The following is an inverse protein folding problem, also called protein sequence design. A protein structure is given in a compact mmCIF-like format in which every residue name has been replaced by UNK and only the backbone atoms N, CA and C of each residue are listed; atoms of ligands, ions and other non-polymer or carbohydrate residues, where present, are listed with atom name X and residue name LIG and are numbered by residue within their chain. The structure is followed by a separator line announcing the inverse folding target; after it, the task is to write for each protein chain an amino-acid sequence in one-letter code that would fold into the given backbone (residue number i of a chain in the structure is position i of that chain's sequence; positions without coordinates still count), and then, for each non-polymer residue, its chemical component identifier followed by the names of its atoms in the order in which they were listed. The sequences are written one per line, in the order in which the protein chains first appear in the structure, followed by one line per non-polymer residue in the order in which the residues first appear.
data_IF_486615934876
#
_entry.id   IF_486615934876
#
_cell.length_a   1.000
_cell.length_b   1.000
_cell.length_c   1.000
_cell.angle_alpha   90.00
_cell.angle_beta   90.00
_cell.angle_gamma   90.00
#
_symmetry.space_group_name_H-M   'P 1'
#
loop_
_entity.id
_entity.type
_entity.pdbx_description
1 polymer ?
#
# COMPACT_ATOMS: atom_id res chain seq x y z
N UNK A 1 6.48 16.14 23.07
CA UNK A 1 5.12 15.53 21.99
C UNK A 1 4.98 16.52 21.42
N UNK A 2 4.79 16.08 19.55
CA UNK A 2 4.24 17.25 18.82
C UNK A 2 2.68 17.46 18.71
N UNK A 3 2.16 18.31 19.00
CA UNK A 3 0.48 18.66 19.31
C UNK A 3 0.41 17.45 17.82
N UNK A 4 -1.34 17.26 18.11
CA UNK A 4 -1.70 16.75 16.57
C UNK A 4 -2.06 17.35 15.67
N UNK A 5 -2.20 17.49 14.59
CA UNK A 5 -2.77 17.99 13.77
C UNK A 5 -4.68 18.27 14.02
N UNK A 6 -5.39 19.29 13.79
CA UNK A 6 -6.71 19.77 14.32
C UNK A 6 -7.48 19.72 13.61
N UNK A 7 -6.48 20.07 12.43
CA UNK A 7 -7.68 19.58 10.83
C UNK A 7 -6.77 18.66 9.72
N UNK A 8 -7.17 17.82 8.59
CA UNK A 8 -6.64 17.29 8.22
C UNK A 8 -5.78 17.86 7.09
N UNK A 9 -4.69 17.47 6.44
CA UNK A 9 -4.48 17.97 5.02
C UNK A 9 -5.00 18.29 4.11
N UNK A 10 -5.70 16.86 3.88
CA UNK A 10 -6.58 17.34 2.87
C UNK A 10 -7.88 16.18 3.48
N UNK A 11 -9.09 16.53 2.76
CA UNK A 11 -9.79 15.76 2.99
C UNK A 11 -11.22 15.74 2.06
N UNK A 12 -12.07 14.92 1.91
CA UNK A 12 -12.77 14.24 0.56
C UNK A 12 -14.11 13.93 1.47
N UNK A 13 -14.06 14.59 2.37
CA UNK A 13 -16.14 14.28 3.06
C UNK A 13 -16.89 14.63 2.31
N UNK A 14 -17.19 15.91 1.45
CA UNK A 14 -18.16 16.70 0.64
C UNK A 14 -18.26 16.06 -0.56
N UNK A 15 -17.78 14.82 -0.66
CA UNK A 15 -18.02 13.98 -2.06
C UNK A 15 -20.15 14.41 -2.35
N UNK A 16 -20.05 14.57 -4.05
CA UNK A 16 -21.56 14.43 -4.42
C UNK A 16 -21.48 12.85 -4.79
N UNK A 17 -22.75 12.67 -4.82
CA UNK A 17 -23.57 11.04 -5.29
C UNK A 17 -23.15 10.42 -6.22
N UNK A 18 -22.70 11.40 -7.23
CA UNK A 18 -22.07 11.14 -8.51
C UNK A 18 -20.57 10.33 -8.75
N UNK A 19 -19.89 11.19 -7.48
CA UNK A 19 -18.68 10.98 -7.22
C UNK A 19 -18.57 9.88 -6.24
N UNK A 20 -19.25 9.82 -5.46
CA UNK A 20 -19.00 8.47 -4.60
C UNK A 20 -19.31 7.16 -5.46
N UNK A 21 -20.68 7.32 -6.23
CA UNK A 21 -20.64 6.18 -7.33
C UNK A 21 -19.62 5.72 -8.08
N UNK A 22 -19.07 6.30 -9.00
CA UNK A 22 -17.68 6.90 -9.85
C UNK A 22 -16.59 5.96 -8.91
N UNK A 23 -16.67 6.60 -7.63
CA UNK A 23 -15.20 6.15 -6.61
C UNK A 23 -15.33 4.64 -6.36
N UNK A 24 -16.78 4.03 -5.56
CA UNK A 24 -16.66 2.74 -5.75
C UNK A 24 -16.86 2.36 -6.99
N UNK A 25 -16.49 2.61 -8.21
CA UNK A 25 -16.58 2.03 -9.44
C UNK A 25 -15.40 1.83 -9.80
N UNK A 26 -14.27 2.87 -9.41
CA UNK A 26 -13.28 3.09 -9.79
C UNK A 26 -12.42 2.14 -8.75
N UNK A 27 -12.93 1.95 -7.34
CA UNK A 27 -12.00 1.55 -6.35
C UNK A 27 -12.47 -0.54 -6.70
N UNK A 28 -13.21 -0.52 -7.24
CA UNK A 28 -14.20 -1.93 -7.30
C UNK A 28 -12.93 -2.93 -8.59
N UNK A 29 -13.01 -1.84 -9.21
CA UNK A 29 -12.06 -2.38 -10.34
C UNK A 29 -10.87 -3.05 -9.66
N UNK A 30 -9.92 -2.16 -9.15
CA UNK A 30 -8.80 -2.47 -8.26
C UNK A 30 -9.08 -3.84 -7.42
N UNK A 31 -9.51 -3.59 -6.55
CA UNK A 31 -9.93 -4.87 -5.61
C UNK A 31 -10.44 -6.15 -6.78
N UNK A 32 -11.59 -5.87 -7.59
CA UNK A 32 -12.22 -7.17 -8.21
C UNK A 32 -11.13 -7.86 -8.84
N UNK A 33 -10.01 -6.80 -9.74
CA UNK A 33 -8.84 -7.72 -10.53
C UNK A 33 -7.88 -8.56 -9.96
N UNK A 34 -7.94 -8.78 -8.65
CA UNK A 34 -7.25 -9.59 -8.05
C UNK A 34 -7.98 -11.00 -7.76
N UNK A 35 -9.33 -10.73 -7.60
CA UNK A 35 -9.89 -12.37 -8.45
C UNK A 35 -9.98 -12.63 -9.63
N UNK A 36 -10.61 -11.61 -10.12
CA UNK A 36 -11.02 -12.12 -11.81
C UNK A 36 -9.36 -12.49 -12.46
N UNK A 37 -8.31 -11.84 -12.15
CA UNK A 37 -7.25 -12.17 -13.20
C UNK A 37 -6.38 -13.70 -12.83
N UNK A 38 -6.70 -13.96 -11.63
CA UNK A 38 -6.22 -15.30 -11.41
C UNK A 38 -7.06 -16.51 -11.78
N UNK A 39 -8.95 -16.49 -11.70
CA UNK A 39 -9.99 -16.57 -12.22
C UNK A 39 -9.88 -16.93 -13.76
N UNK A 40 -9.90 -15.55 -14.42
CA UNK A 40 -9.75 -15.89 -16.00
C UNK A 40 -8.48 -16.44 -16.74
N UNK A 41 -7.25 -17.21 -15.87
CA UNK A 41 -5.85 -17.67 -15.95
C UNK A 41 -6.63 -18.99 -16.05
N UNK A 42 -6.99 -19.47 -14.78
CA UNK A 42 -7.48 -20.87 -14.85
C UNK A 42 -8.36 -21.22 -15.91
N UNK A 43 -9.44 -20.67 -16.00
CA UNK A 43 -10.64 -20.11 -17.27
C UNK A 43 -10.53 -20.49 -18.44
N UNK A 44 -8.95 -19.96 -18.60
CA UNK A 44 -8.46 -19.98 -19.84
C UNK A 44 -7.55 -21.07 -20.04
N UNK A 45 -7.01 -21.79 -19.17
CA UNK A 45 -6.40 -22.76 -18.96
C UNK A 45 -7.04 -24.12 -19.66
N UNK A 46 -8.36 -24.40 -18.70
CA UNK A 46 -9.38 -25.03 -18.71
C UNK A 46 -9.89 -25.34 -20.21
N UNK A 47 -10.42 -23.96 -20.56
CA UNK A 47 -11.01 -24.15 -22.28
C UNK A 47 -9.95 -24.20 -23.11
N UNK A 48 -8.85 -24.17 -23.14
CA UNK A 48 -7.47 -24.44 -23.67
C UNK A 48 -7.75 -25.92 -23.74
N UNK A 49 -7.48 -26.57 -22.72
CA UNK A 49 -7.38 -28.26 -22.28
C UNK A 49 -8.36 -28.97 -23.02
N UNK A 50 -10.07 -28.34 -23.13
CA UNK A 50 -11.21 -28.89 -23.32
C UNK A 50 -11.94 -28.77 -24.81
N UNK A 51 -11.62 -27.53 -25.55
CA UNK A 51 -11.91 -26.81 -26.36
C UNK A 51 -10.89 -26.77 -27.43
N UNK A 52 -9.49 -26.68 -27.01
CA UNK A 52 -8.24 -26.62 -28.34
C UNK A 52 -7.86 -25.51 -28.66
N UNK A 53 -7.88 -25.43 -29.70
CA UNK A 53 -7.76 -24.23 -30.50
C UNK A 53 -8.96 -23.23 -30.73
N UNK A 54 -10.45 -23.48 -30.22
CA UNK A 54 -11.54 -22.56 -30.51
C UNK A 54 -10.93 -22.09 -29.39
N UNK A 55 -10.32 -22.20 -28.25
CA UNK A 55 -10.06 -21.21 -26.73
C UNK A 55 -9.07 -20.17 -26.97
N UNK A 56 -8.08 -20.14 -28.15
CA UNK A 56 -7.06 -19.55 -27.96
C UNK A 56 -7.45 -17.82 -28.08
N UNK A 57 -8.55 -17.02 -27.99
CA UNK A 57 -8.51 -16.10 -28.38
C UNK A 57 -9.02 -15.38 -26.58
N UNK A 58 -9.14 -16.56 -26.03
CA UNK A 58 -8.94 -16.48 -24.95
C UNK A 58 -7.47 -16.22 -23.88
N UNK A 59 -6.94 -16.58 -24.86
CA UNK A 59 -5.45 -15.89 -24.24
C UNK A 59 -4.72 -14.26 -24.73
N UNK A 60 -5.87 -13.78 -25.46
CA UNK A 60 -5.11 -12.50 -26.00
C UNK A 60 -5.12 -11.71 -25.19
N UNK A 61 -5.70 -10.96 -24.13
CA UNK A 61 -5.37 -11.00 -22.68
C UNK A 61 -4.39 -10.99 -22.07
N UNK A 62 -3.90 -12.20 -21.98
CA UNK A 62 -2.54 -12.49 -21.09
C UNK A 62 -1.39 -12.29 -21.39
N UNK A 63 -1.34 -12.57 -23.18
CA UNK A 63 -0.33 -12.35 -24.40
C UNK A 63 -0.29 -10.57 -24.13
N UNK A 64 -1.45 -9.59 -24.24
CA UNK A 64 -1.29 -8.37 -24.45
C UNK A 64 -1.11 -8.16 -22.97
N UNK A 65 -0.99 -8.13 -22.31
CA UNK A 65 -0.58 -8.35 -20.58
C UNK A 65 0.78 -8.55 -20.71
N UNK A 66 1.17 -9.59 -21.36
CA UNK A 66 3.06 -9.98 -21.80
C UNK A 66 3.45 -9.43 -22.46
N UNK A 67 3.00 -8.19 -23.56
CA UNK A 67 3.59 -7.31 -24.54
C UNK A 67 3.73 -5.95 -23.67
N UNK A 68 3.26 -5.50 -22.97
CA UNK A 68 3.10 -4.49 -22.05
C UNK A 68 4.56 -4.00 -21.84
N UNK A 69 5.79 -3.31 -22.09
CA UNK A 69 6.11 -2.99 -21.33
C UNK A 69 6.37 -2.65 -19.74
N UNK A 70 7.05 -3.13 -18.77
CA UNK A 70 7.01 -2.58 -17.47
C UNK A 70 7.39 -1.04 -17.74
N UNK A 71 7.89 -0.51 -18.25
CA UNK A 71 8.51 0.94 -18.32
C UNK A 71 7.58 2.09 -18.65
N UNK A 72 6.82 1.57 -19.42
CA UNK A 72 4.95 2.48 -19.96
C UNK A 72 4.38 2.72 -18.86
N UNK A 73 4.25 1.37 -17.84
CA UNK A 73 3.00 1.29 -17.07
C UNK A 73 3.13 2.36 -16.09
N UNK A 74 4.03 3.01 -15.01
CA UNK A 74 3.88 4.17 -14.76
C UNK A 74 3.54 5.56 -15.19
N UNK A 75 4.34 6.03 -16.25
CA UNK A 75 3.83 6.77 -17.08
C UNK A 75 2.25 7.04 -17.49
N UNK A 76 1.75 5.95 -17.45
CA UNK A 76 0.26 5.51 -17.99
C UNK A 76 -0.43 5.31 -16.59
N UNK A 77 0.06 5.07 -15.64
CA UNK A 77 -0.37 5.25 -14.51
C UNK A 77 -0.43 6.62 -14.19
N UNK A 78 0.30 7.52 -13.95
CA UNK A 78 0.30 8.39 -13.80
C UNK A 78 -1.07 9.92 -14.35
N UNK A 79 -0.83 9.30 -15.56
CA UNK A 79 -2.09 9.92 -16.18
C UNK A 79 -3.22 9.30 -15.90
N UNK A 80 -3.50 8.57 -15.69
CA UNK A 80 -5.05 7.46 -15.07
C UNK A 80 -5.45 8.02 -13.74
N UNK A 81 -4.45 8.05 -13.06
CA UNK A 81 -4.36 8.36 -11.56
C UNK A 81 -4.81 10.04 -11.18
N UNK A 82 -4.35 11.01 -12.46
CA UNK A 82 -5.04 12.07 -12.89
C UNK A 82 -6.18 12.44 -13.21
N UNK A 83 -7.06 11.10 -13.88
CA UNK A 83 -8.70 11.38 -14.46
C UNK A 83 -9.09 11.86 -13.20
N UNK A 84 -10.26 12.57 -13.64
CA UNK A 84 -11.72 12.50 -12.75
C UNK A 84 -12.66 11.97 -12.58
N UNK A 85 -12.07 10.52 -13.07
CA UNK A 85 -12.83 8.78 -12.71
C UNK A 85 -11.97 8.56 -11.38
N UNK A 86 -10.98 8.51 -11.54
CA UNK A 86 -9.80 8.03 -10.28
C UNK A 86 -9.95 9.41 -9.08
N UNK A 87 -9.95 10.44 -9.13
CA UNK A 87 -10.10 11.41 -8.42
C UNK A 87 -11.46 10.74 -7.26
N UNK A 88 -12.31 10.35 -7.63
CA UNK A 88 -13.59 9.62 -6.94
C UNK A 88 -13.74 9.06 -6.33
N UNK A 89 -12.04 8.41 -5.87
CA UNK A 89 -11.72 7.37 -5.22
C UNK A 89 -11.71 7.74 -4.31
N UNK A 90 -10.65 9.04 -3.09
CA UNK A 90 -11.21 9.38 -2.17
C UNK A 90 -12.31 9.76 -1.96
N UNK A 91 -13.38 10.51 -2.27
CA UNK A 91 -14.60 10.80 -1.99
C UNK A 91 -15.59 9.66 -1.87
N UNK A 92 -15.47 7.93 -2.15
CA UNK A 92 -16.16 6.93 -1.77
C UNK A 92 -15.91 6.55 -0.74
N UNK A 93 -13.96 7.06 0.32
CA UNK A 93 -13.92 6.26 1.35
C UNK A 93 -14.42 7.12 2.39
N UNK A 94 -14.71 8.66 2.43
CA UNK A 94 -14.95 9.97 2.83
C UNK A 94 -12.98 9.99 3.92
N UNK A 95 -12.34 9.94 2.39
CA UNK A 95 -10.77 9.95 2.99
C UNK A 95 -10.27 11.48 3.45
N UNK A 96 -9.74 11.13 4.49
CA UNK A 96 -8.76 12.16 5.16
C UNK A 96 -6.99 12.22 5.00
N UNK A 97 -6.70 12.75 5.03
CA UNK A 97 -5.06 13.00 5.08
C UNK A 97 -4.54 13.78 6.50
N UNK A 98 -3.36 13.54 6.97
CA UNK A 98 -2.66 14.31 8.37
C UNK A 98 -1.44 13.67 7.73
N UNK A 99 -0.64 14.93 7.21
CA UNK A 99 1.18 15.12 7.45
C UNK A 99 1.29 16.11 8.21
N UNK A 100 1.90 14.62 9.41
CA UNK A 100 3.29 15.76 10.06
C UNK A 100 4.23 16.40 9.66
N UNK A 101 4.94 15.30 8.03
CA UNK A 101 5.87 15.98 7.29
C UNK A 101 5.08 16.23 6.39
N UNK A 102 5.11 17.08 5.75
CA UNK A 102 4.30 17.62 4.45
C UNK A 102 5.10 17.06 3.16
N UNK A 103 3.89 17.10 2.24
CA UNK A 103 4.31 16.79 0.73
C UNK A 103 5.89 17.39 0.32
N UNK A 104 5.62 18.55 0.48
CA UNK A 104 7.10 19.34 0.47
C UNK A 104 8.68 19.20 0.91
N UNK A 105 7.92 18.49 2.62
CA UNK A 105 9.18 18.42 2.83
C UNK A 105 9.79 16.75 2.87
N UNK A 106 8.79 16.09 2.56
CA UNK A 106 9.35 14.71 2.27
C UNK A 106 10.06 14.67 0.85
N UNK A 107 9.57 15.77 -0.37
CA UNK A 107 10.02 16.26 -1.70
C UNK A 107 11.42 16.75 -1.68
N UNK A 108 11.57 17.80 -0.67
CA UNK A 108 12.91 18.34 -0.08
C UNK A 108 14.38 17.58 0.33
N UNK A 109 13.58 16.42 1.25
CA UNK A 109 14.96 15.43 1.45
C UNK A 109 14.82 14.60 0.44
N UNK A 110 13.96 14.26 -0.37
CA UNK A 110 13.96 13.33 -1.68
C UNK A 110 15.07 14.13 -2.76
N UNK A 111 14.89 15.60 -2.76
CA UNK A 111 16.16 16.17 -3.56
C UNK A 111 17.37 16.47 -2.75
N UNK A 112 17.37 16.83 -1.59
CA UNK A 112 18.78 16.35 -1.12
C UNK A 112 19.21 15.38 -1.01
N UNK A 113 18.62 14.29 -1.45
CA UNK A 113 19.54 13.22 -1.56
C UNK A 113 19.76 12.29 -0.05
N UNK A 114 18.92 12.76 0.80
CA UNK A 114 18.16 12.21 2.12
C UNK A 114 17.48 11.16 1.72
N UNK A 115 17.76 10.05 2.05
CA UNK A 115 16.54 8.52 1.46
C UNK A 115 15.83 8.61 2.39
N UNK A 116 14.44 8.41 2.34
CA UNK A 116 13.79 7.72 3.53
C UNK A 116 12.93 6.48 2.82
N UNK A 117 12.54 6.11 3.82
CA UNK A 117 11.58 4.72 4.33
C UNK A 117 10.05 5.01 4.66
N UNK A 118 8.95 5.08 3.59
CA UNK A 118 7.79 4.98 4.48
C UNK A 118 7.58 3.90 4.44
N UNK A 119 7.43 3.53 5.83
CA UNK A 119 6.91 2.46 6.37
C UNK A 119 4.55 2.65 7.02
N UNK A 120 4.29 1.82 5.77
CA UNK A 120 2.52 1.69 6.03
C UNK A 120 2.61 0.40 7.24
N UNK A 121 1.56 0.75 7.43
CA UNK A 121 0.63 -0.29 8.63
C UNK A 121 -0.87 0.24 8.65
N UNK A 122 -1.56 -0.53 8.86
CA UNK A 122 -1.83 -2.14 8.40
C UNK A 122 -1.82 -1.84 6.41
N UNK A 123 -1.41 -3.37 6.35
CA UNK A 123 -1.63 -3.60 4.53
C UNK A 123 -3.12 -3.81 4.44
N UNK A 124 -3.92 -4.16 5.28
CA UNK A 124 -5.28 -4.64 5.13
C UNK A 124 -5.11 -6.18 3.94
N UNK A 125 -6.53 -6.25 3.46
CA UNK A 125 -6.76 -7.22 2.13
C UNK A 125 -6.13 -5.98 0.83
N UNK A 126 -6.31 -4.84 0.92
CA UNK A 126 -6.09 -4.60 -0.19
C UNK A 126 -6.12 -2.59 0.23
N UNK A 127 -4.63 -1.97 -0.24
CA UNK A 127 -4.43 -1.26 0.50
C UNK A 127 -5.04 0.34 -0.33
N UNK A 128 -6.64 0.28 0.26
CA UNK A 128 -6.98 1.07 -0.23
C UNK A 128 -6.44 2.74 0.15
N UNK A 129 -6.12 2.82 1.13
CA UNK A 129 -5.96 4.44 2.05
C UNK A 129 -4.33 4.58 1.21
N UNK A 130 -3.73 3.90 0.52
CA UNK A 130 -2.90 4.32 -0.37
C UNK A 130 -2.33 4.73 -2.05
N UNK A 131 -4.10 3.82 -2.44
CA UNK A 131 -4.71 4.16 -3.29
C UNK A 131 -5.16 5.48 -3.86
N UNK A 132 -5.73 5.94 -2.41
CA UNK A 132 -6.36 7.49 -1.96
C UNK A 132 -5.19 8.43 -1.86
N UNK A 133 -4.31 7.96 -0.78
CA UNK A 133 -3.42 9.21 -0.89
C UNK A 133 -2.27 9.27 -2.77
N UNK A 134 -2.39 8.40 -3.12
CA UNK A 134 -1.42 8.27 -4.56
C UNK A 134 -2.43 8.86 -5.65
N UNK A 135 -3.42 8.98 -5.51
CA UNK A 135 -4.45 9.40 -5.96
C UNK A 135 -4.75 10.93 -5.73
N UNK A 136 -4.52 10.99 -4.38
CA UNK A 136 -4.61 12.52 -3.82
C UNK A 136 -3.51 13.75 -4.48
N UNK A 137 -2.53 12.80 -3.93
CA UNK A 137 -0.94 13.39 -4.20
C UNK A 137 -0.68 13.71 -5.64
N UNK A 138 -1.37 12.88 -6.46
CA UNK A 138 -0.99 13.35 -8.14
C UNK A 138 -2.06 14.68 -8.65
N UNK A 139 -3.34 14.39 -7.59
CA UNK A 139 -4.23 15.47 -8.46
C UNK A 139 -4.25 16.94 -7.69
N UNK A 140 -3.33 16.85 -6.27
CA UNK A 140 -2.59 17.64 -5.56
C UNK A 140 -2.10 19.29 -6.39
N UNK A 141 -2.82 20.39 -6.07
CA UNK A 141 -2.78 21.79 -7.35
C UNK A 141 -1.09 22.06 -7.24
N UNK A 142 -0.33 22.00 -6.69
CA UNK A 142 0.47 22.01 -6.00
C UNK A 142 1.99 21.77 -7.04
N UNK A 143 1.51 21.00 -7.90
CA UNK A 143 2.57 20.47 -8.62
C UNK A 143 3.79 19.28 -8.03
N UNK A 144 3.76 19.13 -7.06
CA UNK A 144 3.95 18.28 -6.02
C UNK A 144 4.17 16.35 -6.41
N UNK A 145 3.07 16.31 -7.11
CA UNK A 145 2.56 14.70 -7.49
C UNK A 145 3.81 14.47 -8.34
N UNK A 146 4.23 15.15 -9.22
CA UNK A 146 5.42 14.15 -9.96
C UNK A 146 6.40 14.13 -9.60
N UNK A 147 7.03 15.19 -8.90
CA UNK A 147 8.43 14.25 -7.35
C UNK A 147 8.02 12.99 -6.33
N UNK A 148 6.68 13.54 -6.14
CA UNK A 148 6.50 12.44 -5.07
C UNK A 148 6.13 10.98 -5.69
N UNK A 149 5.89 11.28 -7.39
CA UNK A 149 6.10 9.91 -7.78
C UNK A 149 7.01 9.08 -8.48
N UNK A 150 7.94 9.76 -7.82
CA UNK A 150 9.42 8.85 -7.71
C UNK A 150 9.80 7.88 -6.47
N UNK A 151 8.63 8.54 -5.66
CA UNK A 151 8.55 6.64 -4.11
C UNK A 151 7.72 6.28 -4.43
N UNK A 152 8.24 5.31 -5.28
CA UNK A 152 7.66 3.55 -5.21
C UNK A 152 7.10 2.98 -4.03
N UNK A 153 6.13 2.18 -4.20
CA UNK A 153 5.71 1.02 -3.57
C UNK A 153 6.55 -0.27 -3.71
N UNK A 154 7.00 -0.79 -2.87
CA UNK A 154 7.51 -2.21 -2.90
C UNK A 154 6.72 -2.90 -3.28
N UNK A 155 6.56 -3.90 -3.38
CA UNK A 155 5.39 -5.14 -3.84
C UNK A 155 6.06 -6.51 -3.94
N UNK A 156 5.40 -7.61 -3.03
CA UNK A 156 6.03 -8.60 -3.75
C UNK A 156 6.35 -9.50 -5.13
N UNK A 157 7.37 -10.00 -5.94
CA UNK A 157 7.73 -10.23 -7.07
C UNK A 157 6.99 -10.99 -7.43
N UNK A 158 5.82 -11.68 -6.82
CA UNK A 158 5.01 -13.17 -7.73
C UNK A 158 3.62 -12.21 -8.33
N UNK A 159 3.28 -10.86 -7.44
CA UNK A 159 2.64 -10.24 -8.69
C UNK A 159 2.85 -9.47 -9.11
N UNK A 160 4.32 -8.49 -9.28
CA UNK A 160 5.21 -8.06 -10.51
C UNK A 160 5.04 -9.30 -11.78
N UNK A 161 4.94 -10.73 -11.70
CA UNK A 161 5.16 -11.65 -12.59
C UNK A 161 4.07 -12.02 -12.95
N UNK A 162 2.96 -11.96 -12.20
CA UNK A 162 1.61 -12.30 -12.60
C UNK A 162 0.48 -11.59 -13.70
N UNK A 163 0.41 -12.27 -14.87
CA UNK A 163 -0.26 -11.96 -15.94
C UNK A 163 -1.42 -10.57 -14.97
N UNK A 164 -1.86 -9.74 -16.14
CA UNK A 164 -2.88 -8.64 -15.52
C UNK A 164 -2.48 -8.10 -13.99
N UNK A 165 -2.59 -8.32 -13.32
CA UNK A 165 -1.72 -7.88 -11.49
C UNK A 165 -0.58 -7.25 -12.21
N UNK A 166 0.41 -7.90 -12.67
CA UNK A 166 1.29 -6.87 -12.80
C UNK A 166 1.16 -5.57 -13.92
N UNK A 167 0.30 -5.73 -14.51
CA UNK A 167 -0.25 -4.53 -15.16
C UNK A 167 -1.01 -3.40 -13.80
N UNK A 168 -1.65 -3.51 -13.39
CA UNK A 168 -2.46 -3.29 -12.53
C UNK A 168 -1.20 -3.12 -10.89
N UNK A 169 -0.48 -3.38 -10.51
CA UNK A 169 0.71 -2.92 -9.86
C UNK A 169 1.58 -1.63 -10.34
N UNK A 170 2.04 -1.83 -11.81
CA UNK A 170 2.84 -1.25 -12.61
C UNK A 170 1.94 0.51 -13.11
N UNK A 171 0.99 0.31 -12.94
CA UNK A 171 0.34 1.46 -12.86
C UNK A 171 0.28 2.55 -11.50
N UNK A 172 0.63 1.91 -10.15
CA UNK A 172 1.23 2.49 -9.32
C UNK A 172 2.68 2.74 -9.32
N UNK A 173 3.46 2.21 -10.67
CA UNK A 173 5.25 2.65 -10.27
C UNK A 173 5.73 1.29 -9.19
N UNK A 174 4.46 0.11 -8.82
CA UNK A 174 5.18 -0.21 -8.20
C UNK A 174 6.54 -1.37 -8.48
N UNK A 175 7.57 -1.63 -6.93
CA UNK A 175 8.67 -1.80 -7.82
C UNK A 175 9.04 -3.44 -7.10
N UNK A 176 10.13 -4.01 -6.92
CA UNK A 176 10.57 -5.24 -6.09
C UNK A 176 10.31 -5.14 -5.03
N UNK A 177 10.29 -5.76 -4.23
CA UNK A 177 10.45 -5.59 -2.39
C UNK A 177 11.66 -6.52 -1.87
N UNK A 178 12.05 -7.32 -3.05
CA UNK A 178 13.33 -7.89 -2.52
C UNK A 178 14.35 -7.17 -1.84
N UNK A 179 14.66 -8.11 -0.71
CA UNK A 179 16.03 -6.57 -0.03
C UNK A 179 17.20 -6.54 -0.82
N UNK A 180 17.69 -7.81 -2.21
CA UNK A 180 19.03 -6.96 -2.64
C UNK A 180 17.92 -5.29 -3.97
N UNK A 181 17.07 -6.03 -4.34
CA UNK A 181 16.81 -4.66 -5.16
C UNK A 181 16.85 -3.31 -4.15
N UNK A 182 15.76 -3.53 -2.92
CA UNK A 182 15.79 -2.33 -1.62
C UNK A 182 16.88 -1.65 -1.73
N UNK A 183 18.01 -2.75 -1.10
CA UNK A 183 19.38 -2.34 -0.80
C UNK A 183 20.38 -1.15 -2.43
N UNK A 184 19.99 -1.96 -3.04
CA UNK A 184 20.71 -1.34 -4.36
C UNK A 184 19.92 -0.06 -4.54
N UNK A 185 18.42 0.15 -4.60
CA UNK A 185 17.81 1.47 -4.12
C UNK A 185 18.19 2.56 -3.39
N UNK A 186 18.20 2.14 -2.35
CA UNK A 186 18.36 3.26 -1.70
C UNK A 186 19.86 3.38 -1.20
N UNK A 187 21.00 2.96 -2.23
CA UNK A 187 22.32 3.73 -2.43
C UNK A 187 21.92 4.21 -3.45
N UNK A 188 21.26 5.12 -4.27
CA UNK A 188 20.80 6.03 -5.08
C UNK A 188 20.41 6.92 -4.28
N UNK A 189 21.15 8.38 -5.05
CA UNK A 189 20.98 9.85 -4.65
C UNK A 189 19.44 9.88 -4.19
N UNK A 190 18.12 9.77 -5.41
CA UNK A 190 16.96 9.56 -5.52
C UNK A 190 16.22 8.24 -4.97
N UNK A 191 16.77 7.46 -3.95
CA UNK A 191 16.15 5.99 -3.88
C UNK A 191 15.45 5.93 -2.89
N UNK A 192 14.60 6.90 -2.35
CA UNK A 192 13.34 6.65 -1.25
C UNK A 192 12.31 5.32 -1.93
N UNK A 193 11.74 4.98 -0.85
CA UNK A 193 10.95 4.02 -0.86
C UNK A 193 9.51 3.29 0.23
N UNK A 194 8.30 3.29 -0.35
CA UNK A 194 7.23 3.02 0.84
C UNK A 194 7.58 1.42 0.70
N UNK A 195 7.22 1.03 1.69
CA UNK A 195 7.14 -0.25 2.46
C UNK A 195 5.77 -0.58 3.28
N UNK A 196 5.25 -1.38 2.91
CA UNK A 196 3.96 -2.46 3.74
C UNK A 196 5.15 -3.49 4.98
N UNK A 197 5.42 -2.81 5.59
CA UNK A 197 6.71 -3.51 6.76
C UNK A 197 6.19 -5.22 7.00
N UNK A 198 4.60 -4.99 7.66
CA UNK A 198 3.80 -6.06 8.16
C UNK A 198 3.71 -7.15 7.30
N UNK A 199 3.64 -6.75 5.69
CA UNK A 199 3.52 -7.87 4.70
C UNK A 199 2.23 -8.64 4.42
N UNK A 200 2.37 -10.09 3.97
CA UNK A 200 1.31 -10.64 3.72
C UNK A 200 0.45 -11.24 5.11
N UNK A 201 1.29 -11.49 6.29
CA UNK A 201 1.06 -11.90 7.14
C UNK A 201 -0.01 -10.92 7.90
N UNK A 202 -0.12 -9.84 7.51
CA UNK A 202 -1.40 -8.91 8.55
C UNK A 202 -2.83 -9.04 7.86
N UNK A 203 -2.54 -9.88 6.10
CA UNK A 203 -3.87 -9.97 5.80
C UNK A 203 -4.48 -11.15 6.50
N UNK A 204 -4.33 -12.26 7.50
CA UNK A 204 -4.60 -12.96 7.88
C UNK A 204 -4.88 -12.67 9.34
N UNK A 205 -4.08 -12.00 9.94
CA UNK A 205 -4.25 -11.13 11.43
C UNK A 205 -5.04 -10.12 11.71
N UNK A 206 -5.40 -9.62 10.35
CA UNK A 206 -6.49 -7.95 10.57
C UNK A 206 -8.15 -8.40 11.13
N UNK A 207 -8.24 -7.32 11.67
CA UNK A 207 -9.61 -7.74 12.13
C UNK A 207 -10.38 -6.26 12.43
N UNK A 208 -11.22 -6.21 11.94
CA UNK A 208 -12.26 -4.90 12.56
C UNK A 208 -12.53 -4.70 13.87
N UNK A 209 -12.29 -5.86 14.49
CA UNK A 209 -12.21 -5.78 16.39
C UNK A 209 -10.87 -5.07 16.63
N UNK A 210 -10.01 -5.42 16.21
CA UNK A 210 -8.61 -5.17 16.90
C UNK A 210 -7.60 -5.01 16.21
N UNK A 211 -7.29 -4.01 16.67
CA UNK A 211 -5.93 -3.50 15.49
C UNK A 211 -4.77 -4.27 16.14
N UNK A 212 -4.31 -4.95 14.95
CA UNK A 212 -2.98 -5.12 15.17
C UNK A 212 -1.87 -4.80 14.01
N UNK A 213 -1.00 -5.18 14.31
CA UNK A 213 0.42 -4.91 13.09
C UNK A 213 1.22 -5.79 13.99
N UNK A 214 2.23 -6.33 12.66
CA UNK A 214 3.25 -7.55 12.35
C UNK A 214 4.33 -7.24 12.76
N UNK A 215 4.99 -6.87 13.66
CA UNK A 215 6.04 -6.11 13.58
C UNK A 215 6.86 -6.47 14.62
N UNK A 216 6.59 -7.46 16.06
CA UNK A 216 7.92 -7.74 16.95
C UNK A 216 9.20 -8.72 15.86
N UNK A 217 8.54 -9.50 15.10
CA UNK A 217 9.91 -10.32 14.32
C UNK A 217 10.12 -9.30 12.78
N UNK A 218 9.60 -7.99 12.70
CA UNK A 218 10.27 -8.11 11.22
C UNK A 218 11.13 -6.65 11.52
N UNK A 219 12.47 -7.02 11.41
CA UNK A 219 13.14 -5.77 11.89
C UNK A 219 14.28 -5.64 10.49
N UNK A 220 13.59 -6.23 9.84
CA UNK A 220 14.76 -6.27 8.45
C UNK A 220 15.23 -4.54 8.07
N UNK A 221 13.96 -4.11 8.12
CA UNK A 221 13.49 -2.87 7.25
C UNK A 221 14.31 -1.96 8.20
N UNK A 222 14.85 -1.72 9.44
CA UNK A 222 15.77 -1.17 10.23
C UNK A 222 17.05 -1.04 10.32
N UNK A 223 17.12 -2.57 10.05
CA UNK A 223 18.97 -2.96 9.79
C UNK A 223 18.81 -2.62 8.24
N UNK A 224 18.26 -2.38 7.51
CA UNK A 224 18.48 -1.69 5.74
C UNK A 224 18.70 -0.29 5.66
N UNK A 225 17.57 0.29 6.42
CA UNK A 225 17.51 1.89 7.00
C UNK A 225 19.03 2.17 7.59
N UNK A 226 19.42 1.31 8.71
CA UNK A 226 20.71 1.96 9.15
C UNK A 226 21.90 1.67 8.26
N UNK A 227 22.19 0.23 7.52
CA UNK A 227 22.83 0.31 6.66
C UNK A 227 22.91 1.40 5.70
N UNK A 228 21.67 1.68 4.80
CA UNK A 228 21.91 2.63 3.93
C UNK A 228 21.98 3.88 3.83
N UNK A 229 21.77 4.19 5.00
CA UNK A 229 21.68 6.05 5.88
C UNK A 229 20.10 6.66 5.34
N UNK A 230 19.47 5.50 5.27
CA UNK A 230 17.68 6.08 5.08
C UNK A 230 17.78 6.46 6.02
N UNK A 231 16.03 6.88 6.15
CA UNK A 231 15.45 7.28 7.15
C UNK A 231 14.62 6.61 7.51
N UNK A 232 13.24 6.15 8.48
CA UNK A 232 12.50 5.69 8.61
C UNK A 232 11.22 6.96 9.05
N UNK A 233 10.06 6.82 8.26
CA UNK A 233 8.95 7.80 8.42
C UNK A 233 7.56 6.80 8.75
N UNK A 234 7.22 6.67 9.91
CA UNK A 234 6.21 5.65 10.27
C UNK A 234 4.54 6.49 9.95
N UNK A 235 4.10 5.50 9.00
CA UNK A 235 2.38 6.08 8.61
C UNK A 235 1.45 4.68 8.85
N UNK A 236 0.36 5.14 9.05
CA UNK A 236 -0.99 4.42 9.52
C UNK A 236 -1.42 4.74 8.60
N UNK A 237 -2.66 3.89 8.44
CA UNK A 237 -3.22 3.56 7.27
C UNK A 237 -4.75 3.29 8.09
N UNK A 238 -5.33 3.88 8.57
CA UNK A 238 -7.14 3.32 9.12
C UNK A 238 -7.72 3.13 8.08
N UNK A 239 -8.49 2.05 8.68
CA UNK A 239 -9.70 1.57 7.95
C UNK A 239 -8.79 0.72 6.86
N UNK A 240 -8.40 0.25 6.37
CA UNK A 240 -7.40 -0.72 5.43
C UNK A 240 -7.85 -2.16 5.88
N UNK A 241 -7.78 -2.06 7.20
CA UNK A 241 -8.25 -3.35 7.86
C UNK A 241 -10.05 -3.81 7.69
N UNK A 242 -11.10 -2.85 7.24
CA UNK A 242 -12.28 -3.07 7.88
C UNK A 242 -13.01 -2.76 6.10
N UNK A 243 -11.84 -1.95 4.91
CA UNK A 243 -12.73 -2.22 3.89
C UNK A 243 -12.88 -3.29 2.99
N UNK A 244 -12.53 -4.58 3.60
CA UNK A 244 -12.24 -5.68 3.13
C UNK A 244 -12.00 -7.13 3.99
N UNK A 245 -12.65 -7.95 3.73
CA UNK A 245 -12.60 -8.87 4.72
C UNK A 245 -11.87 -10.13 4.03
N UNK A 246 -11.36 -10.81 5.21
CA UNK A 246 -10.49 -12.12 4.47
C UNK A 246 -11.10 -13.39 4.94
N UNK A 247 -10.70 -14.29 4.60
CA UNK A 247 -11.07 -16.26 5.24
C UNK A 247 -9.81 -16.02 5.35
N UNK A 248 -9.70 -16.31 7.13
CA UNK A 248 -8.75 -16.25 8.10
C UNK A 248 -8.98 -18.09 8.06
N UNK A 249 -8.01 -18.73 7.03
CA UNK A 249 -8.18 -20.41 7.17
C UNK A 249 -6.29 -20.27 7.73
N UNK A 250 -6.35 -20.85 8.68
CA UNK A 250 -4.56 -21.20 8.83
C UNK A 250 -3.85 -21.87 7.83
N UNK A 251 -3.99 -22.97 7.35
CA UNK A 251 -4.02 -24.05 6.04
C UNK A 251 -3.76 -23.04 4.59
N UNK A 252 -4.13 -21.72 4.37
CA UNK A 252 -4.42 -20.76 3.51
C UNK A 252 -3.12 -19.93 3.84
N UNK A 253 -3.10 -19.57 5.25
CA UNK A 253 -1.80 -18.83 5.69
C UNK A 253 -0.91 -19.87 5.21
N UNK A 254 -0.89 -20.93 5.81
CA UNK A 254 0.68 -21.70 5.47
C UNK A 254 0.98 -21.92 3.84
N UNK A 255 0.20 -22.33 3.12
CA UNK A 255 0.07 -21.78 1.50
C UNK A 255 0.75 -20.63 1.11
N UNK A 256 0.38 -19.48 1.46
CA UNK A 256 0.76 -18.72 1.30
C UNK A 256 1.86 -18.02 1.36
N UNK A 257 2.42 -18.36 3.26
CA UNK A 257 3.86 -18.56 3.49
C UNK A 257 4.97 -19.14 2.47
N UNK A 258 4.31 -20.57 2.32
CA UNK A 258 5.51 -21.45 1.45
C UNK A 258 5.48 -20.61 -0.18
N UNK A 259 4.62 -20.37 -0.64
CA UNK A 259 4.76 -19.91 -2.14
C UNK A 259 4.86 -18.35 -2.31
N UNK A 260 4.57 -17.59 -1.41
CA UNK A 260 4.61 -16.14 -1.48
C UNK A 260 3.69 -15.47 -2.15
N UNK A 261 2.85 -16.23 -2.44
CA UNK A 261 1.82 -15.85 -2.81
C UNK A 261 0.30 -16.00 -1.96
N UNK A 262 -0.28 -14.55 -1.75
CA UNK A 262 -1.49 -14.64 -1.04
C UNK A 262 -2.61 -15.27 -1.31
N UNK A 263 -3.10 -16.46 -1.36
CA UNK A 263 -3.76 -17.31 -1.06
C UNK A 263 -4.96 -17.41 -0.49
N UNK A 264 -5.90 -16.10 -0.40
CA UNK A 264 -6.92 -16.20 0.30
C UNK A 264 -8.15 -15.80 -0.51
N UNK A 265 -9.29 -16.24 0.01
CA UNK A 265 -10.49 -15.49 -0.65
C UNK A 265 -11.12 -13.99 0.47
N UNK A 266 -11.63 -13.20 -0.45
CA UNK A 266 -11.75 -12.44 0.45
C UNK A 266 -12.83 -11.42 -0.59
N UNK A 267 -13.99 -10.69 0.19
CA UNK A 267 -15.01 -10.38 0.35
C UNK A 267 -15.30 -9.00 1.09
N UNK A 268 -16.51 -8.26 0.28
CA UNK A 268 -16.74 -6.89 1.32
C UNK A 268 -17.95 -6.66 1.01
N UNK A 269 -18.63 -5.30 0.34
CA UNK A 269 -19.99 -5.15 0.28
C UNK A 269 -20.65 -6.42 -0.92
N UNK A 270 -21.87 -6.30 -0.58
CA UNK A 270 -22.97 -7.90 -0.73
C UNK A 270 -21.41 -9.15 -0.77
N UNK A 271 -20.87 -9.57 -0.23
CA UNK A 271 -20.23 -10.45 -0.34
C UNK A 271 -19.31 -10.82 -1.46
N UNK A 272 -19.78 -9.92 -2.06
CA UNK A 272 -18.21 -9.94 -3.47
C UNK A 272 -16.57 -9.08 -3.29
N UNK A 273 -16.58 -9.32 -4.49
CA UNK A 273 -14.89 -8.45 -4.10
C UNK A 273 -14.94 -7.08 -3.62
N UNK A 274 -15.70 -6.75 -3.44
CA UNK A 274 -16.16 -5.12 -3.62
C UNK A 274 -15.68 -4.27 -2.13
N UNK A 275 -15.01 -3.17 -2.19
CA UNK A 275 -14.96 -2.35 -1.19
C UNK A 275 -16.28 -1.93 -0.47
N UNK A 276 -16.21 -2.25 1.00
CA UNK A 276 -17.39 -1.39 2.05
C UNK A 276 -16.98 0.07 1.74
N UNK A 277 -18.25 0.76 2.18
CA UNK A 277 -18.22 2.21 2.24
C UNK A 277 -17.91 2.31 3.58
N UNK A 278 -16.78 2.69 4.04
CA UNK A 278 -15.39 2.97 5.34
C UNK A 278 -15.40 4.30 5.20
N UNK A 279 -14.77 5.09 6.45
CA UNK A 279 -13.90 5.90 6.08
C UNK A 279 -12.62 5.68 6.56
N UNK A 280 -11.81 6.11 5.55
CA UNK A 280 -10.41 5.83 5.53
C UNK A 280 -9.25 7.11 6.11
N UNK A 281 -8.41 6.95 6.47
CA UNK A 281 -7.67 8.11 6.94
C UNK A 281 -6.28 7.93 7.06
N UNK A 282 -5.15 8.36 6.74
CA UNK A 282 -3.94 8.38 5.83
C UNK A 282 -3.51 9.56 7.67
N UNK A 283 -2.07 8.32 8.37
CA UNK A 283 -1.69 9.64 9.57
C UNK A 283 0.04 9.38 8.97
N UNK A 284 0.83 10.19 8.51
CA UNK A 284 2.36 10.26 7.99
C UNK A 284 2.84 11.23 9.50
N UNK A 285 3.64 10.66 10.38
CA UNK A 285 4.43 10.99 11.14
C UNK A 285 6.06 11.31 10.57
N UNK A 286 6.72 12.02 11.51
CA UNK A 286 7.89 12.39 11.40
C UNK A 286 8.62 11.48 10.51
N UNK A 287 10.24 11.50 10.30
CA UNK A 287 11.35 11.31 10.05
C UNK A 287 11.75 10.57 11.43
N UNK A 288 12.77 9.57 11.54
CA UNK A 288 12.88 9.73 13.27
C UNK A 288 14.57 9.80 13.26
N UNK A 289 15.21 10.10 12.48
CA UNK A 289 16.41 10.81 12.53
C UNK A 289 17.32 9.62 12.44
N UNK A 290 17.24 8.38 11.93
CA UNK A 290 18.44 7.27 12.09
C UNK A 290 19.46 7.59 11.55
N UNK A 291 20.44 7.06 12.43
CA UNK A 291 22.00 7.29 12.06
C UNK A 291 22.31 6.04 10.74
N UNK A 292 23.66 6.71 9.96
CA UNK A 292 23.88 6.00 9.29
C UNK A 292 24.77 4.54 10.01
N UNK A 293 24.77 3.31 10.06
CA UNK A 293 25.38 2.43 10.87
C UNK A 293 25.91 1.47 9.60
N UNK A 294 26.81 1.26 8.67
CA UNK A 294 27.23 0.56 7.52
C UNK A 294 27.33 -0.86 8.34
N UNK A 295 27.49 -1.51 9.12
CA UNK A 295 27.18 -2.46 10.12
C UNK A 295 26.78 -2.87 10.89
N UNK A 296 25.30 -2.69 11.62
CA UNK A 296 24.47 -2.49 12.59
C UNK A 296 24.37 -3.98 13.37
N UNK A 297 24.72 -3.85 14.80
CA UNK A 297 24.84 -4.62 15.56
C UNK A 297 23.04 -5.42 16.07
N UNK A 298 22.94 -6.09 16.56
CA UNK A 298 21.61 -6.49 17.02
C UNK A 298 21.83 -5.92 18.21
N UNK A 299 21.95 -5.41 18.57
CA UNK A 299 21.56 -4.03 20.04
C UNK A 299 21.05 -3.05 19.05
N UNK A 300 21.76 -2.35 18.08
CA UNK A 300 21.34 -1.20 17.41
C UNK A 300 20.09 -1.38 17.03
N UNK A 301 20.00 -2.72 15.83
CA UNK A 301 18.44 -2.81 15.29
C UNK A 301 17.80 -2.99 16.18
N UNK A 302 17.87 -3.72 17.31
CA UNK A 302 16.59 -3.67 18.47
C UNK A 302 16.06 -2.48 19.29
N UNK A 303 17.37 -1.36 19.23
CA UNK A 303 17.11 -0.49 20.30
C UNK A 303 16.11 0.68 18.70
N UNK A 304 16.75 0.78 17.51
CA UNK A 304 15.77 1.63 16.72
C UNK A 304 14.55 1.08 16.34
N UNK A 305 14.34 0.17 16.12
CA UNK A 305 13.25 -0.73 16.27
C UNK A 305 12.30 -0.44 17.46
N UNK A 306 12.96 -0.75 18.59
CA UNK A 306 11.92 -0.26 19.66
C UNK A 306 11.29 1.21 19.66
N UNK A 307 12.24 2.58 19.38
CA UNK A 307 11.78 3.92 18.94
C UNK A 307 11.00 3.82 17.96
N UNK A 308 11.03 3.05 16.85
CA UNK A 308 9.87 2.92 15.64
C UNK A 308 8.81 2.31 15.99
N UNK A 309 8.61 1.31 16.80
CA UNK A 309 7.01 0.81 17.32
C UNK A 309 6.65 2.01 18.25
N UNK A 310 7.29 2.38 18.75
CA UNK A 310 6.97 3.84 20.07
C UNK A 310 6.17 4.76 19.26
N UNK A 311 7.08 5.45 17.81
CA UNK A 311 6.41 6.54 17.22
C UNK A 311 5.58 5.78 16.73
N UNK A 312 5.17 4.48 15.68
CA UNK A 312 4.03 4.14 15.50
C UNK A 312 2.86 4.54 16.20
N UNK A 313 3.04 3.77 17.60
CA UNK A 313 1.97 4.03 18.84
C UNK A 313 1.56 5.32 18.46
N UNK A 314 2.42 5.88 18.90
CA UNK A 314 2.15 7.30 19.65
C UNK A 314 1.44 8.06 17.99
N UNK A 315 1.86 7.55 17.06
CA UNK A 315 1.14 7.93 15.51
C UNK A 315 -0.40 7.99 15.52
N UNK A 316 -0.39 6.59 15.77
CA UNK A 316 -1.85 5.52 16.25
C UNK A 316 -2.68 6.47 17.13
N UNK A 317 -2.38 6.40 18.07
CA UNK A 317 -2.85 6.94 19.44
C UNK A 317 -3.60 8.50 19.19
N UNK A 318 -2.79 9.27 18.83
CA UNK A 318 -2.94 10.67 18.34
C UNK A 318 -3.80 11.31 17.03
N UNK A 319 -4.03 10.45 15.87
CA UNK A 319 -4.97 10.13 15.37
C UNK A 319 -5.82 9.13 14.83
N UNK A 320 -6.26 8.02 16.01
CA UNK A 320 -7.43 6.88 15.51
C UNK A 320 -8.66 8.15 16.02
N UNK A 321 -8.45 9.30 16.69
CA UNK A 321 -10.13 9.78 17.06
C UNK A 321 -10.89 10.33 16.00
N UNK A 322 -9.78 10.64 14.89
CA UNK A 322 -9.94 10.87 13.44
C UNK A 322 -10.98 9.97 12.94
N UNK A 323 -10.86 8.92 13.30
CA UNK A 323 -11.49 7.48 12.11
C UNK A 323 -12.83 7.07 13.06
N UNK A 324 -13.92 7.35 13.20
CA UNK A 324 -14.73 6.39 14.38
C UNK A 324 -14.41 5.49 14.61
N UNK A 325 -14.40 4.75 13.64
CA UNK A 325 -14.57 2.67 13.84
C UNK A 325 -13.21 2.97 14.94
N UNK A 326 -11.87 4.05 15.32
CA UNK A 326 -11.11 3.75 16.09
C UNK A 326 -10.88 4.65 17.21
N UNK A 327 -11.79 5.45 17.46
CA UNK A 327 -11.87 6.09 18.62
C UNK A 327 -11.38 5.05 19.87
N UNK A 328 -11.87 4.18 20.19
CA UNK A 328 -11.75 3.17 20.95
C UNK A 328 -10.92 2.05 21.13
N UNK A 329 -10.07 2.19 19.87
CA UNK A 329 -9.21 0.67 19.89
C UNK A 329 -7.78 1.18 20.66
N UNK A 330 -7.34 0.25 20.53
CA UNK A 330 -5.33 0.13 21.07
C UNK A 330 -4.87 -0.58 20.27
N UNK A 331 -3.77 -0.27 19.62
CA UNK A 331 -2.77 -1.12 18.63
C UNK A 331 -2.34 -1.82 19.12
N UNK A 332 -2.41 -3.16 18.77
CA UNK A 332 -1.64 -4.46 19.23
C UNK A 332 -0.23 -4.23 18.67
N UNK A 333 0.99 -4.70 18.92
CA UNK A 333 1.85 -4.88 17.95
C UNK A 333 2.30 -6.51 18.38
N UNK A 334 2.89 -7.22 17.14
CA UNK A 334 2.96 -8.72 17.61
C UNK A 334 3.94 -9.25 16.69
#
# INVERSE_FOLDING_TARGET
MTPALTRPTRSYLDGTPTQRRLGFVAASIFSASYVIAPVYLIATGLALATRGREAWPLTIPLVASALVPPSLLPKFGRWLLRTRFMACIPYYFEYEEFHETTDEEVLALHEAGQRVIGCMHPHGVFPFVSVCAATSTLQAADGLGDGLGDLPTAVANVIRQFPILKDVVGVFGCISASGAFLRARLQRRKGSVVLYVGGMVELFYSSSKKETVFLKKRKGFVKLALRTGADLIPVYLFGNTTSLEALKWPVLATISRKSGVSCTLFWGRWGLPLPKRVKLTYARGRPLGLPHIPDPTAADVENYHALYVEKLVELFDRYKGFNPDYAGKALSIE
#
